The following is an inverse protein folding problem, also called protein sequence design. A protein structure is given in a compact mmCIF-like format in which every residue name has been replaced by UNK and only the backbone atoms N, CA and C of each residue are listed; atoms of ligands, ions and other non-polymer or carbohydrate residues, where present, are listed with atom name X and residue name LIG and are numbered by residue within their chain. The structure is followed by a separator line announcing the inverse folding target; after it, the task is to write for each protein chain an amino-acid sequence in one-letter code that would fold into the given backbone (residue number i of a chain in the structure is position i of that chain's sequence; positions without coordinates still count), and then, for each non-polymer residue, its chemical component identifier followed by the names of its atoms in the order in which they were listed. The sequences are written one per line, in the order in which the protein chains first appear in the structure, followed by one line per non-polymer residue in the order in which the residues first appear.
data_IF_463710236649
#
_entry.id   IF_463710236649
#
_cell.length_a   1.000
_cell.length_b   1.000
_cell.length_c   1.000
_cell.angle_alpha   90.00
_cell.angle_beta   90.00
_cell.angle_gamma   90.00
#
_symmetry.space_group_name_H-M   'P 1'
#
loop_
_entity.id
_entity.type
_entity.pdbx_description
1 polymer ?
#
# COMPACT_ATOMS: atom_id res chain seq x y z
N UNK A 1 6.56 0.29 13.30
CA UNK A 1 5.36 0.71 12.95
C UNK A 1 5.35 2.07 11.54
N UNK A 2 6.48 3.14 11.86
CA UNK A 2 6.75 3.88 10.77
C UNK A 2 6.97 3.27 9.51
N UNK A 3 8.17 2.20 9.84
CA UNK A 3 9.45 1.44 8.59
C UNK A 3 8.13 0.62 7.95
N UNK A 4 6.78 0.01 8.26
CA UNK A 4 5.89 -0.94 7.63
C UNK A 4 5.16 0.02 6.70
N UNK A 5 5.06 1.37 7.60
CA UNK A 5 3.98 2.20 6.44
C UNK A 5 4.84 2.57 5.18
N UNK A 6 5.93 2.96 5.42
CA UNK A 6 7.28 3.85 4.51
C UNK A 6 7.04 2.42 3.65
N UNK A 7 7.30 1.27 4.22
CA UNK A 7 7.82 -0.15 2.84
C UNK A 7 6.50 -0.19 2.21
N UNK A 8 5.64 -0.37 2.43
CA UNK A 8 4.25 -0.34 1.64
C UNK A 8 3.61 0.97 0.94
N UNK A 9 3.70 1.86 1.02
CA UNK A 9 3.89 3.48 0.49
C UNK A 9 4.79 3.29 -0.86
N UNK A 10 6.18 3.08 -0.39
CA UNK A 10 7.03 3.01 -1.69
C UNK A 10 6.78 1.75 -2.30
N UNK A 11 5.91 0.21 -2.08
CA UNK A 11 5.94 -0.52 -3.06
C UNK A 11 4.55 -0.30 -3.87
N UNK A 12 3.18 0.58 -2.94
CA UNK A 12 2.40 0.78 -3.83
C UNK A 12 3.20 2.09 -4.89
N UNK A 13 3.85 2.62 -4.46
CA UNK A 13 4.74 4.19 -5.80
C UNK A 13 5.24 3.08 -6.64
N UNK A 14 5.39 2.12 -6.16
CA UNK A 14 6.96 1.02 -7.74
C UNK A 14 5.44 0.61 -8.60
N UNK A 15 4.65 -0.17 -7.93
CA UNK A 15 3.46 -0.75 -8.72
C UNK A 15 2.57 0.48 -9.29
N UNK A 16 2.04 1.45 -8.95
CA UNK A 16 1.29 2.51 -9.42
C UNK A 16 2.38 3.12 -10.63
N UNK A 17 3.54 3.49 -10.44
CA UNK A 17 4.18 3.51 -11.99
C UNK A 17 4.59 2.61 -12.65
N UNK A 18 4.64 1.26 -12.37
CA UNK A 18 4.53 0.30 -13.41
C UNK A 18 3.03 0.55 -14.00
N UNK A 19 2.41 0.76 -13.84
CA UNK A 19 0.15 0.60 -14.18
C UNK A 19 0.20 1.49 -14.70
N UNK A 20 1.17 3.00 -15.09
CA UNK A 20 1.14 4.42 -15.42
C UNK A 20 2.13 4.23 -16.74
N UNK A 21 2.54 3.08 -17.47
CA UNK A 21 2.98 2.45 -18.74
C UNK A 21 1.45 2.70 -19.41
N UNK A 22 1.35 3.35 -20.82
CA UNK A 22 -0.10 3.34 -21.38
C UNK A 22 0.23 2.37 -21.83
N UNK A 23 1.45 1.48 -22.65
CA UNK A 23 1.01 0.73 -23.48
C UNK A 23 1.82 -0.59 -22.93
N UNK A 24 1.74 -0.84 -21.51
CA UNK A 24 1.79 -1.78 -20.79
C UNK A 24 0.88 -3.49 -21.21
N UNK A 25 -0.73 -2.57 -21.23
CA UNK A 25 -2.06 -3.21 -21.27
C UNK A 25 -1.86 -4.20 -22.81
N UNK A 26 -1.29 -3.19 -23.47
CA UNK A 26 -1.16 -3.60 -25.07
C UNK A 26 -0.26 -4.77 -25.39
N UNK A 27 1.13 -4.50 -24.61
CA UNK A 27 2.33 -5.33 -24.57
C UNK A 27 1.91 -6.75 -23.74
N UNK A 28 1.58 -6.65 -22.58
CA UNK A 28 1.34 -7.43 -21.15
C UNK A 28 0.40 -7.07 -20.71
N UNK A 29 -0.57 -7.60 -21.37
CA UNK A 29 -1.95 -7.63 -20.11
C UNK A 29 -1.89 -8.59 -18.99
N UNK A 30 -1.53 -9.95 -19.34
CA UNK A 30 -1.23 -10.15 -17.42
C UNK A 30 -0.08 -9.93 -16.84
N UNK A 31 0.76 -8.88 -17.37
CA UNK A 31 1.38 -7.94 -16.10
C UNK A 31 1.09 -7.04 -15.55
N UNK A 32 0.23 -6.10 -16.63
CA UNK A 32 -0.99 -5.36 -15.97
C UNK A 32 -1.83 -6.18 -14.70
N UNK A 33 -2.64 -7.08 -15.40
CA UNK A 33 -3.51 -7.44 -14.07
C UNK A 33 -2.93 -8.07 -12.94
N UNK A 34 -1.44 -8.66 -12.98
CA UNK A 34 -0.87 -9.33 -11.64
C UNK A 34 -0.51 -7.63 -10.93
N UNK A 35 0.53 -7.14 -11.57
CA UNK A 35 0.60 -5.46 -10.40
C UNK A 35 -0.85 -4.72 -10.63
N UNK A 36 -1.66 -4.40 -10.94
CA UNK A 36 -3.04 -3.97 -10.27
C UNK A 36 -3.83 -4.82 -9.41
N UNK A 37 -3.84 -6.35 -9.29
CA UNK A 37 -3.93 -7.08 -8.34
C UNK A 37 -2.80 -6.76 -6.60
N UNK A 38 -1.74 -7.16 -7.12
CA UNK A 38 -0.69 -6.41 -6.19
C UNK A 38 -0.67 -5.01 -5.77
N UNK A 39 -0.83 -4.13 -6.44
CA UNK A 39 -1.46 -2.46 -6.16
C UNK A 39 -2.66 -2.40 -5.29
N UNK A 40 -3.45 -3.05 -5.49
CA UNK A 40 -5.03 -3.51 -4.43
C UNK A 40 -4.82 -4.20 -3.19
N UNK A 41 -3.74 -5.46 -3.27
CA UNK A 41 -3.34 -5.52 -2.07
C UNK A 41 -2.37 -5.13 -1.06
N UNK A 42 -1.58 -4.37 -1.65
CA UNK A 42 -0.64 -3.01 -0.75
C UNK A 42 -1.31 -1.90 -0.25
N UNK A 43 -2.59 -1.52 -0.75
CA UNK A 43 -3.33 -0.44 -0.94
C UNK A 43 -3.79 -1.06 0.57
N UNK A 44 -4.64 -2.45 0.66
CA UNK A 44 -5.46 -2.88 1.85
C UNK A 44 -4.74 -2.81 2.83
N UNK A 45 -3.20 -3.33 2.48
CA UNK A 45 -2.12 -3.37 3.74
C UNK A 45 -2.15 -2.54 4.72
N UNK A 46 -1.98 -1.31 3.85
CA UNK A 46 -1.37 0.05 3.84
C UNK A 46 -2.66 0.87 5.07
N UNK A 47 -4.14 0.59 4.20
CA UNK A 47 -5.00 1.24 5.26
C UNK A 47 -5.44 0.09 6.37
N UNK A 48 -5.21 -0.68 6.31
CA UNK A 48 -5.20 -1.75 7.70
C UNK A 48 -4.18 -1.56 8.76
N UNK A 49 -2.79 -1.20 8.34
CA UNK A 49 -1.55 -0.82 8.80
C UNK A 49 -1.90 0.72 9.68
N UNK A 50 -2.13 1.65 8.83
CA UNK A 50 -2.65 2.67 9.35
C UNK A 50 -3.85 3.18 10.38
N UNK A 51 -5.13 2.19 10.11
CA UNK A 51 -5.66 1.93 11.29
C UNK A 51 -5.09 1.52 12.46
N UNK A 52 -4.43 0.54 12.53
CA UNK A 52 -3.74 -0.31 13.57
C UNK A 52 -2.56 0.72 14.18
N UNK A 53 -2.04 1.77 13.86
CA UNK A 53 -1.45 2.69 13.83
C UNK A 53 -2.00 3.70 14.73
N UNK A 54 -2.70 4.13 14.05
CA UNK A 54 -3.88 5.00 14.87
C UNK A 54 -4.97 4.54 16.67
N UNK A 55 -5.03 3.19 16.37
CA UNK A 55 -5.75 2.62 17.79
C UNK A 55 -4.72 2.53 18.53
N UNK A 56 -3.52 1.73 18.45
CA UNK A 56 -2.30 2.13 19.28
C UNK A 56 -1.97 3.87 19.63
N UNK A 57 -2.04 4.16 19.03
CA UNK A 57 -1.79 5.92 19.25
C UNK A 57 -3.28 6.44 20.37
N UNK A 58 -3.93 6.33 19.83
CA UNK A 58 -5.41 6.37 20.78
C UNK A 58 -4.64 5.63 22.31
N UNK A 59 -4.82 3.77 22.20
CA UNK A 59 -4.68 3.71 23.85
C UNK A 59 -2.75 4.13 24.55
N UNK A 60 -2.38 4.82 23.57
CA UNK A 60 -0.78 5.22 24.41
C UNK A 60 -1.67 6.68 25.02
N UNK A 61 -2.46 7.26 24.16
CA UNK A 61 -2.96 8.50 24.95
C UNK A 61 -3.91 8.83 26.19
N UNK A 62 -5.30 7.53 25.99
CA UNK A 62 -5.72 6.95 27.32
C UNK A 62 -4.63 5.87 28.63
N UNK A 63 -3.52 5.87 28.46
CA UNK A 63 -2.85 5.11 29.62
C UNK A 63 -1.69 6.34 29.99
N UNK A 64 -1.99 7.13 29.06
CA UNK A 64 -0.48 8.40 29.45
C UNK A 64 -1.01 9.25 29.77
N UNK A 65 -2.60 9.65 29.89
CA UNK A 65 -3.34 10.98 30.04
C UNK A 65 -4.61 10.71 31.86
#
# INVERSE_FOLDING_TARGET
MPKILEKLRNEADKLGGVLSDPVLYERDPGSFERTSAALAKVQKELDAAEEEWLRLEILREELGG
#
